data_IF_781609105760
#
_entry.id   IF_781609105760
#
_cell.length_a   1.000
_cell.length_b   1.000
_cell.length_c   1.000
_cell.angle_alpha   90.00
_cell.angle_beta   90.00
_cell.angle_gamma   90.00
#
_symmetry.space_group_name_H-M   'P 1'
#
loop_
_entity.id
_entity.type
_entity.pdbx_description
1 polymer ?
#
# COMPACT_ATOMS: atom_id res chain seq x y z
N UNK A 1 -30.86 -10.23 -12.47
CA UNK A 1 -30.09 -10.25 -11.91
C UNK A 1 -30.39 -10.97 -10.52
N UNK A 2 -30.32 -12.09 -9.96
CA UNK A 2 -31.26 -12.89 -8.77
C UNK A 2 -30.50 -12.04 -7.54
N UNK A 3 -31.42 -11.72 -6.48
CA UNK A 3 -31.00 -11.33 -5.08
C UNK A 3 -29.70 -12.15 -4.24
N UNK A 4 -30.25 -13.44 -4.44
CA UNK A 4 -29.30 -14.24 -4.12
C UNK A 4 -27.79 -14.31 -4.77
N UNK A 5 -27.72 -13.60 -5.52
CA UNK A 5 -26.44 -13.63 -6.27
C UNK A 5 -25.82 -12.60 -5.65
N UNK A 6 -26.32 -11.25 -5.49
CA UNK A 6 -25.75 -10.09 -4.85
C UNK A 6 -25.12 -10.43 -3.54
N UNK A 7 -26.21 -11.11 -2.68
CA UNK A 7 -25.82 -11.85 -1.05
C UNK A 7 -24.53 -12.15 -1.26
N UNK A 8 -24.62 -13.42 -1.84
CA UNK A 8 -23.23 -13.91 -2.27
C UNK A 8 -22.27 -13.37 -2.80
N UNK A 9 -22.40 -12.80 -3.12
CA UNK A 9 -20.68 -11.34 -3.58
C UNK A 9 -20.25 -10.77 -2.65
N UNK A 10 -21.10 -9.95 -1.68
CA UNK A 10 -20.93 -9.29 -0.63
C UNK A 10 -20.51 -10.27 0.49
N UNK A 11 -21.02 -11.54 1.00
CA UNK A 11 -20.72 -12.06 1.73
C UNK A 11 -19.12 -12.94 1.47
N UNK A 12 -19.18 -12.79 0.35
CA UNK A 12 -17.70 -13.46 0.16
C UNK A 12 -16.48 -12.32 -0.01
N UNK A 13 -17.09 -11.16 -0.32
CA UNK A 13 -16.04 -10.00 0.07
C UNK A 13 -15.80 -9.30 1.78
N UNK A 14 -17.07 -9.88 2.25
CA UNK A 14 -16.52 -9.38 4.19
C UNK A 14 -15.64 -10.57 4.47
N UNK A 15 -15.45 -11.49 4.23
CA UNK A 15 -14.32 -12.78 4.26
C UNK A 15 -13.11 -12.20 4.41
N UNK A 16 -13.28 -11.38 2.68
CA UNK A 16 -11.69 -10.97 2.80
C UNK A 16 -11.25 -9.77 3.94
N UNK A 17 -12.26 -8.95 4.22
CA UNK A 17 -11.50 -8.17 5.71
C UNK A 17 -11.66 -8.68 6.55
N UNK A 18 -12.11 -9.87 6.71
CA UNK A 18 -11.79 -10.53 8.36
C UNK A 18 -10.61 -10.13 8.85
N UNK A 19 -8.95 -10.29 8.16
CA UNK A 19 -7.33 -9.96 9.01
C UNK A 19 -7.80 -8.83 9.13
N UNK A 20 -8.47 -7.36 8.28
CA UNK A 20 -8.31 -6.19 8.71
C UNK A 20 -9.42 -6.46 9.58
N UNK A 21 -10.39 -6.80 10.16
CA UNK A 21 -11.54 -6.28 11.24
C UNK A 21 -10.85 -7.34 12.69
N UNK A 22 -9.99 -8.15 12.18
CA UNK A 22 -9.08 -9.30 13.28
C UNK A 22 -7.81 -8.25 14.20
N UNK A 23 -7.33 -7.57 13.09
CA UNK A 23 -6.25 -6.70 14.02
C UNK A 23 -7.11 -5.64 14.16
N UNK A 24 -7.93 -5.00 13.39
CA UNK A 24 -8.65 -3.73 13.94
C UNK A 24 -9.06 -3.88 15.59
N UNK A 25 -9.88 -4.85 15.74
CA UNK A 25 -9.99 -5.57 16.99
C UNK A 25 -9.22 -5.84 18.24
N UNK A 26 -7.84 -6.45 17.33
CA UNK A 26 -7.15 -6.36 18.79
C UNK A 26 -6.27 -4.98 18.99
N UNK A 27 -6.79 -4.10 17.89
CA UNK A 27 -5.68 -2.59 18.21
C UNK A 27 -6.66 -2.02 18.51
N UNK A 28 -7.98 -2.38 19.24
CA UNK A 28 -8.78 -1.39 20.10
C UNK A 28 -8.55 -1.98 21.86
N UNK A 29 -8.74 -3.36 21.31
CA UNK A 29 -8.66 -4.50 22.93
C UNK A 29 -7.58 -3.99 23.32
N UNK A 30 -6.45 -4.28 23.04
CA UNK A 30 -4.62 -3.54 23.04
C UNK A 30 -5.19 -2.08 23.62
N UNK A 31 -5.62 -1.13 23.14
CA UNK A 31 -5.56 0.25 23.38
C UNK A 31 -6.85 0.55 24.51
N UNK A 32 -7.58 -0.66 24.89
CA UNK A 32 -8.43 -0.73 25.89
C UNK A 32 -7.78 -0.96 26.88
N UNK A 33 -7.26 -2.18 27.31
CA UNK A 33 -6.42 -2.52 28.20
C UNK A 33 -5.42 -1.75 28.76
N UNK A 34 -4.37 -1.92 27.58
CA UNK A 34 -3.38 -0.47 28.29
C UNK A 34 -3.19 1.07 28.31
N UNK A 35 -4.44 1.22 28.12
CA UNK A 35 -5.14 2.66 28.46
C UNK A 35 -5.31 2.98 30.17
N UNK A 36 -3.89 3.57 30.55
CA UNK A 36 -4.65 3.86 32.45
C UNK A 36 -5.74 4.79 32.43
N UNK A 37 -6.52 4.80 31.54
CA UNK A 37 -7.90 6.10 31.57
C UNK A 37 -8.99 5.39 32.33
N UNK A 38 -9.24 6.32 32.94
CA UNK A 38 -10.65 5.97 33.42
C UNK A 38 -11.82 5.67 32.08
N UNK A 39 -13.19 4.64 33.01
CA UNK A 39 -14.06 4.11 32.18
C UNK A 39 -14.47 5.24 31.20
N UNK A 40 -14.26 6.45 31.14
CA UNK A 40 -15.06 6.86 30.59
C UNK A 40 -14.03 8.01 29.17
N UNK A 41 -12.37 7.45 29.79
CA UNK A 41 -11.72 7.18 28.75
C UNK A 41 -11.36 6.47 27.78
N UNK A 42 -11.59 5.26 28.24
CA UNK A 42 -11.72 4.00 27.18
C UNK A 42 -12.55 3.90 26.01
N UNK A 43 -13.67 4.67 26.05
CA UNK A 43 -14.81 5.06 25.23
C UNK A 43 -14.09 5.47 24.44
N UNK A 44 -13.30 6.93 24.71
CA UNK A 44 -12.87 7.69 23.75
C UNK A 44 -11.83 7.76 23.23
N UNK A 45 -10.87 6.19 23.53
CA UNK A 45 -9.68 6.10 23.45
C UNK A 45 -10.64 5.00 22.01
N UNK A 46 -11.54 4.10 21.76
CA UNK A 46 -12.23 3.16 20.98
C UNK A 46 -12.99 4.38 19.96
N UNK A 47 -12.91 5.78 20.11
CA UNK A 47 -13.29 6.54 19.44
C UNK A 47 -12.34 6.69 18.34
N UNK A 48 -11.65 7.19 18.82
CA UNK A 48 -9.93 8.19 18.84
C UNK A 48 -9.21 6.94 17.94
N UNK A 49 -9.17 5.69 17.97
CA UNK A 49 -9.00 4.58 17.45
C UNK A 49 -9.71 4.32 15.94
N UNK A 50 -10.77 4.04 16.10
CA UNK A 50 -11.52 3.51 15.00
C UNK A 50 -11.41 4.86 14.17
N UNK A 51 -11.58 6.41 14.41
CA UNK A 51 -11.80 7.42 13.95
C UNK A 51 -10.48 7.65 12.90
N UNK A 52 -9.54 7.17 13.61
CA UNK A 52 -7.79 7.31 12.76
C UNK A 52 -7.81 6.37 11.88
N UNK A 53 -8.44 5.59 11.98
CA UNK A 53 -8.32 3.74 10.82
C UNK A 53 -8.90 4.35 9.67
N UNK A 54 -9.93 4.74 9.92
CA UNK A 54 -11.17 5.55 8.76
C UNK A 54 -10.42 6.57 8.26
N UNK A 55 -10.03 7.34 8.83
CA UNK A 55 -9.43 8.67 7.81
C UNK A 55 -8.21 8.29 7.50
N UNK A 56 -7.17 6.98 7.86
CA UNK A 56 -6.38 6.77 7.00
C UNK A 56 -6.33 5.70 6.33
N UNK A 57 -7.44 4.85 6.32
CA UNK A 57 -7.87 4.27 4.89
C UNK A 57 -8.65 4.97 4.57
N UNK A 58 -9.12 5.79 4.47
CA UNK A 58 -9.72 6.84 3.15
C UNK A 58 -8.31 7.44 2.34
N UNK A 59 -7.95 7.91 3.15
CA UNK A 59 -6.46 8.20 2.36
C UNK A 59 -5.79 7.88 1.68
N UNK A 60 -5.64 6.64 2.18
CA UNK A 60 -5.00 5.22 1.04
C UNK A 60 -5.54 5.14 0.06
N UNK A 61 -6.87 4.76 0.03
CA UNK A 61 -7.98 4.10 -0.80
C UNK A 61 -8.39 4.97 -2.02
N UNK A 62 -8.96 6.03 -1.69
CA UNK A 62 -9.61 7.66 -2.36
C UNK A 62 -8.11 7.21 -4.00
N UNK A 63 -7.13 7.55 -3.64
CA UNK A 63 -6.00 8.01 -4.19
C UNK A 63 -6.46 6.75 -5.61
N UNK A 64 -6.55 5.57 -5.38
CA UNK A 64 -6.48 4.47 -6.07
C UNK A 64 -7.33 4.80 -7.28
N UNK A 65 -9.02 5.57 -7.11
CA UNK A 65 -9.52 5.36 -8.00
C UNK A 65 -9.64 7.19 -9.02
N UNK A 66 -8.39 7.25 -8.15
CA UNK A 66 -7.35 8.38 -9.60
C UNK A 66 -6.39 8.19 -10.19
N UNK A 67 -5.91 6.55 -9.52
CA UNK A 67 -4.79 5.68 -10.57
C UNK A 67 -5.42 5.76 -11.50
N UNK A 68 -6.52 5.35 -11.91
CA UNK A 68 -7.31 4.51 -12.96
C UNK A 68 -6.88 5.46 -14.45
N UNK A 69 -6.87 6.76 -14.62
CA UNK A 69 -6.54 7.93 -16.02
C UNK A 69 -5.30 7.98 -15.83
N UNK A 70 -4.05 8.08 -14.43
CA UNK A 70 -3.38 8.24 -14.65
C UNK A 70 -2.20 6.96 -15.28
N UNK A 71 -2.93 5.48 -15.22
CA UNK A 71 -2.48 4.26 -15.38
C UNK A 71 -2.37 3.92 -16.57
N UNK A 72 -3.47 4.20 -17.27
CA UNK A 72 -3.72 3.91 -18.73
C UNK A 72 -2.83 4.89 -19.29
N UNK A 73 -2.48 5.97 -19.20
CA UNK A 73 -1.70 7.07 -19.78
C UNK A 73 0.09 6.61 -19.58
N UNK A 74 0.20 6.39 -18.52
CA UNK A 74 1.24 5.42 -17.72
C UNK A 74 1.34 4.40 -19.35
N UNK A 75 1.20 3.48 -19.30
CA UNK A 75 1.01 1.78 -19.59
C UNK A 75 0.77 2.50 -21.14
N UNK A 76 -0.10 3.32 -22.10
CA UNK A 76 -0.29 4.16 -23.41
C UNK A 76 1.44 4.41 -23.99
N UNK A 77 1.83 5.20 -23.07
CA UNK A 77 3.43 5.55 -23.20
C UNK A 77 4.31 4.56 -23.23
N UNK A 78 3.91 3.50 -22.72
CA UNK A 78 5.28 2.43 -22.73
C UNK A 78 4.83 1.27 -23.19
N UNK A 79 3.73 1.53 -24.11
CA UNK A 79 2.92 0.61 -25.33
C UNK A 79 4.30 -0.41 -25.54
N UNK A 80 5.13 0.26 -26.30
CA UNK A 80 6.48 -0.18 -27.00
C UNK A 80 7.60 -1.34 -26.37
N UNK A 81 7.67 -1.40 -25.15
CA UNK A 81 8.68 -1.58 -24.50
C UNK A 81 7.82 -2.58 -23.09
N UNK A 82 6.89 -3.21 -23.31
CA UNK A 82 6.53 -3.42 -22.18
C UNK A 82 5.38 -4.75 -22.74
N UNK A 83 5.98 -6.01 -22.22
CA UNK A 83 5.52 -7.57 -22.80
C UNK A 83 5.01 -8.30 -21.38
N UNK A 84 3.47 -8.43 -22.11
CA UNK A 84 3.09 -9.40 -20.67
C UNK A 84 3.22 -10.73 -21.38
N UNK A 85 3.81 -11.46 -20.60
CA UNK A 85 3.94 -12.93 -20.37
C UNK A 85 2.44 -13.73 -20.31
N UNK A 86 1.96 -13.96 -21.85
CA UNK A 86 0.88 -14.35 -21.44
C UNK A 86 0.74 -16.16 -20.75
N UNK A 87 1.68 -16.41 -20.50
CA UNK A 87 1.77 -18.15 -19.57
C UNK A 87 1.36 -17.86 -17.94
N UNK A 88 1.49 -16.75 -17.62
CA UNK A 88 1.15 -16.61 -16.34
C UNK A 88 -0.49 -16.62 -15.91
N UNK A 89 -1.17 -16.52 -16.91
CA UNK A 89 -2.75 -15.76 -16.81
C UNK A 89 -3.29 -16.62 -15.20
N UNK A 90 -2.71 -17.43 -14.93
CA UNK A 90 -3.38 -18.05 -13.20
C UNK A 90 -2.91 -17.33 -12.72
N UNK A 91 -3.54 -16.16 -12.44
CA UNK A 91 -3.31 -15.18 -11.29
C UNK A 91 -4.07 -15.57 -10.38
N UNK A 92 -3.04 -16.54 -9.46
CA UNK A 92 -3.50 -17.55 -8.33
C UNK A 92 -3.06 -15.63 -7.75
N UNK A 93 -3.41 -14.99 -6.82
CA UNK A 93 -3.34 -14.41 -6.08
C UNK A 93 -3.31 -14.90 -4.45
N UNK A 94 -2.40 -15.33 -4.24
CA UNK A 94 -2.19 -15.94 -3.17
C UNK A 94 -3.23 -15.09 -1.90
N UNK A 95 -3.92 -15.25 -0.82
CA UNK A 95 -4.15 -14.78 0.13
C UNK A 95 -3.34 -14.08 0.97
N UNK A 96 -2.05 -14.68 1.48
CA UNK A 96 -1.20 -14.74 2.43
C UNK A 96 -0.44 -13.44 1.39
N UNK A 97 0.03 -13.38 0.11
CA UNK A 97 0.63 -12.10 -0.22
C UNK A 97 0.02 -11.04 0.51
N UNK A 98 -1.60 -10.92 -0.17
CA UNK A 98 -1.94 -9.58 0.03
C UNK A 98 -2.51 -9.01 1.50
N UNK A 99 -2.54 -10.65 2.61
CA UNK A 99 -2.39 -10.35 4.16
C UNK A 99 -1.57 -9.65 4.72
N UNK A 100 -0.08 -10.44 4.15
CA UNK A 100 0.83 -10.30 5.06
C UNK A 100 1.74 -9.58 4.55
N UNK A 101 2.42 -9.68 2.99
CA UNK A 101 3.34 -8.94 2.42
C UNK A 101 3.10 -7.57 2.00
N UNK A 102 2.10 -7.24 1.38
CA UNK A 102 1.45 -5.98 0.93
C UNK A 102 1.32 -4.80 2.27
N UNK A 103 0.94 -5.17 3.46
CA UNK A 103 0.85 -4.29 4.66
C UNK A 103 2.34 -4.11 4.85
N UNK A 104 2.74 -5.13 5.13
CA UNK A 104 3.86 -5.19 5.71
C UNK A 104 5.09 -4.12 4.97
N UNK A 105 4.73 -4.03 3.59
CA UNK A 105 5.70 -3.43 2.23
C UNK A 105 4.79 -1.78 2.65
N UNK A 106 3.75 -1.68 2.52
CA UNK A 106 2.93 -1.30 3.16
C UNK A 106 3.98 0.39 4.21
N UNK A 107 3.93 -0.74 5.19
CA UNK A 107 4.69 0.38 6.54
C UNK A 107 6.01 0.44 6.39
N UNK A 108 6.72 -0.56 5.75
CA UNK A 108 8.19 -0.25 5.86
C UNK A 108 9.00 0.79 4.46
N UNK A 109 7.69 1.41 3.99
CA UNK A 109 7.71 2.62 2.79
C UNK A 109 7.12 3.86 3.92
N UNK A 110 6.40 3.53 4.59
CA UNK A 110 5.50 4.37 5.68
C UNK A 110 6.57 4.81 6.65
N UNK A 111 7.46 3.91 6.83
CA UNK A 111 8.92 3.86 8.08
C UNK A 111 9.62 4.94 7.46
N UNK A 112 9.99 4.61 6.33
CA UNK A 112 11.34 5.48 5.88
C UNK A 112 10.74 6.97 5.64
N UNK A 113 9.36 7.24 4.82
CA UNK A 113 9.09 8.50 4.43
C UNK A 113 8.78 9.18 5.89
N UNK A 114 8.14 8.10 7.06
CA UNK A 114 7.70 8.96 8.08
C UNK A 114 8.80 9.74 8.89
N UNK A 115 10.51 8.65 8.77
CA UNK A 115 11.16 9.42 9.59
C UNK A 115 11.70 10.37 8.82
N UNK A 116 11.86 10.56 6.95
CA UNK A 116 12.22 11.92 6.18
C UNK A 116 11.42 12.81 6.11
N UNK A 117 10.18 12.62 6.17
CA UNK A 117 9.26 13.24 6.28
C UNK A 117 9.45 14.36 7.50
N UNK A 118 9.37 13.59 8.66
CA UNK A 118 9.94 14.67 9.51
C UNK A 118 10.75 15.47 9.77
N UNK A 119 11.88 15.10 9.21
CA UNK A 119 13.61 15.93 8.73
C UNK A 119 13.03 17.13 7.91
N UNK A 120 12.28 16.97 6.66
CA UNK A 120 11.71 17.93 5.99
C UNK A 120 10.65 18.78 6.51
N UNK A 121 9.73 18.42 6.96
CA UNK A 121 8.99 19.47 8.37
C UNK A 121 9.74 20.38 9.06
N UNK A 122 10.68 19.48 9.74
CA UNK A 122 11.51 20.24 10.71
C UNK A 122 12.30 21.13 9.67
N UNK A 123 12.91 21.17 8.45
CA UNK A 123 13.54 21.83 7.66
C UNK A 123 12.45 23.12 7.37
N UNK A 124 11.43 22.62 6.84
CA UNK A 124 10.45 23.48 5.87
C UNK A 124 9.61 24.81 7.88
N UNK A 125 9.88 24.26 8.58
CA UNK A 125 8.86 24.68 9.74
C UNK A 125 10.11 25.39 10.68
N UNK A 126 11.08 25.06 11.02
CA UNK A 126 11.81 25.41 11.83
C UNK A 126 11.78 25.25 12.75
N UNK A 127 10.89 23.95 13.43
CA UNK A 127 10.52 23.53 14.29
C UNK A 127 11.11 22.42 14.82
N UNK A 128 11.93 22.03 16.15
CA UNK A 128 11.97 20.69 16.35
C UNK A 128 11.07 19.21 16.24
N UNK A 129 10.62 18.77 15.18
CA UNK A 129 9.22 17.76 15.28
C UNK A 129 9.50 16.38 16.08
N UNK A 130 9.59 16.46 17.33
CA UNK A 130 9.73 15.39 17.87
C UNK A 130 8.89 14.15 17.07
N UNK A 131 9.67 12.84 17.22
CA UNK A 131 9.04 12.34 15.53
C UNK A 131 8.25 11.31 15.85
N UNK A 132 7.34 11.52 17.43
CA UNK A 132 6.36 10.59 17.34
C UNK A 132 4.95 11.56 17.41
N UNK A 133 4.93 12.94 17.55
CA UNK A 133 3.64 13.36 17.33
C UNK A 133 2.66 13.94 16.61
N UNK A 134 2.46 12.69 15.80
CA UNK A 134 1.93 12.67 14.24
C UNK A 134 0.15 13.45 14.88
N UNK A 135 0.44 13.78 16.34
CA UNK A 135 -1.15 14.76 16.57
C UNK A 135 -0.73 15.94 17.81
N UNK A 136 -0.43 17.04 17.55
CA UNK A 136 -0.52 18.04 18.87
C UNK A 136 -1.98 17.84 18.85
N UNK A 137 -2.57 17.88 20.26
CA UNK A 137 -3.53 17.77 20.72
C UNK A 137 -4.29 18.98 20.81
N UNK A 138 -3.87 19.99 20.64
CA UNK A 138 -4.00 21.24 20.71
C UNK A 138 -4.83 22.54 20.35
N UNK A 139 -4.09 22.60 18.92
CA UNK A 139 -4.47 23.28 17.52
C UNK A 139 -4.83 22.37 16.37
N UNK A 140 -5.47 22.66 15.24
CA UNK A 140 -5.32 21.74 14.62
C UNK A 140 -4.96 23.43 13.24
N UNK A 141 -3.37 22.59 12.60
CA UNK A 141 -2.79 23.36 11.98
C UNK A 141 -3.55 23.23 10.15
N UNK A 142 -3.76 23.75 9.32
CA UNK A 142 -4.19 23.09 8.37
C UNK A 142 -3.39 22.81 7.19
N UNK A 143 -2.14 23.64 7.19
CA UNK A 143 -0.83 23.50 6.31
C UNK A 143 -0.13 22.24 7.13
N UNK A 144 -0.34 21.80 8.13
CA UNK A 144 0.41 20.30 8.47
C UNK A 144 -0.32 19.29 7.94
N UNK A 145 -1.71 19.42 8.15
CA UNK A 145 -2.40 18.29 7.77
C UNK A 145 -2.61 18.63 6.38
N UNK A 146 -2.72 19.51 5.70
CA UNK A 146 -2.67 19.37 4.25
C UNK A 146 -1.49 18.70 3.47
N UNK A 147 -0.10 19.23 4.27
CA UNK A 147 1.39 18.65 3.54
C UNK A 147 1.02 16.64 4.12
N UNK A 148 0.78 16.26 5.28
CA UNK A 148 0.77 15.05 5.52
C UNK A 148 -0.32 14.51 4.83
N UNK A 149 -1.18 14.93 4.66
CA UNK A 149 -2.45 14.48 3.30
C UNK A 149 -2.32 13.85 2.00
N UNK A 150 -1.22 15.51 1.39
CA UNK A 150 -0.70 15.02 0.18
C UNK A 150 0.27 14.22 -0.33
N UNK A 151 1.27 13.80 1.04
CA UNK A 151 2.37 13.11 0.76
C UNK A 151 1.56 11.56 0.96
N UNK A 152 0.75 11.48 2.40
CA UNK A 152 -0.06 9.87 2.06
C UNK A 152 -0.68 9.48 1.08
N UNK A 153 -1.49 10.57 -0.07
CA UNK A 153 -1.61 10.54 -1.37
C UNK A 153 -0.88 9.92 -1.95
N UNK A 154 0.03 10.84 -1.93
CA UNK A 154 1.20 10.23 -3.31
C UNK A 154 2.02 9.22 -2.95
N UNK A 155 2.39 8.48 -1.68
CA UNK A 155 2.58 7.13 -1.34
C UNK A 155 1.55 6.28 -1.45
N UNK A 156 0.32 6.47 -1.14
CA UNK A 156 -0.81 5.92 -1.98
C UNK A 156 -0.73 5.27 -2.99
N UNK A 157 -0.13 6.59 -4.15
CA UNK A 157 -0.33 6.53 -5.54
C UNK A 157 0.68 5.60 -6.31
N UNK A 158 1.73 6.09 -5.50
CA UNK A 158 3.26 5.01 -5.69
C UNK A 158 3.37 3.70 -5.35
N UNK A 159 2.64 2.99 -4.16
CA UNK A 159 2.03 1.85 -3.74
C UNK A 159 1.38 0.95 -4.82
N UNK A 160 -0.01 2.01 -5.33
CA UNK A 160 -0.71 1.28 -5.97
C UNK A 160 -0.89 1.09 -7.35
N UNK A 161 0.58 1.83 -7.85
CA UNK A 161 1.39 1.33 -9.55
C UNK A 161 1.83 0.81 -9.13
N UNK A 162 3.29 0.36 -8.02
CA UNK A 162 4.07 -0.39 -7.90
C UNK A 162 3.46 -1.62 -7.76
N UNK A 163 2.67 -1.87 -7.20
CA UNK A 163 1.96 -3.22 -7.12
C UNK A 163 0.84 -3.56 -8.14
N UNK A 164 0.38 -2.70 -8.94
CA UNK A 164 -0.44 -2.99 -9.99
C UNK A 164 0.75 -3.86 -11.05
N UNK A 165 1.98 -2.92 -10.85
CA UNK A 165 2.92 -3.41 -12.03
C UNK A 165 3.24 -5.12 -11.51
N UNK A 166 3.84 -5.21 -10.64
CA UNK A 166 3.93 -6.44 -9.69
C UNK A 166 2.67 -7.70 -9.67
N UNK A 167 1.73 -7.04 -9.65
CA UNK A 167 0.54 -8.20 -9.56
C UNK A 167 0.03 -8.40 -11.31
N UNK A 168 0.21 -7.17 -12.09
CA UNK A 168 0.33 -7.59 -13.57
C UNK A 168 1.19 -8.58 -14.22
N UNK A 169 2.28 -8.64 -13.68
CA UNK A 169 3.28 -9.32 -14.09
C UNK A 169 4.15 -8.38 -15.52
N UNK A 170 4.20 -7.26 -15.52
CA UNK A 170 4.76 -6.32 -16.21
C UNK A 170 6.14 -6.47 -16.59
N UNK A 171 6.19 -7.05 -17.57
CA UNK A 171 8.09 -7.38 -17.71
C UNK A 171 8.51 -6.50 -18.81
N UNK A 172 9.89 -5.23 -18.30
CA UNK A 172 10.66 -4.26 -19.40
C UNK A 172 10.96 -5.44 -20.21
N UNK A 173 10.68 -5.03 -21.53
CA UNK A 173 11.87 -5.78 -22.30
C UNK A 173 12.78 -4.83 -22.90
N UNK A 174 14.41 -4.95 -23.02
CA UNK A 174 15.29 -3.79 -23.57
C UNK A 174 15.11 -4.50 -24.85
N UNK A 175 14.91 -4.15 -26.23
CA UNK A 175 15.32 -4.62 -27.23
C UNK A 175 16.82 -4.42 -27.82
N UNK A 176 18.00 -3.95 -26.94
CA UNK A 176 19.30 -4.55 -27.50
C UNK A 176 19.76 -5.44 -26.92
N UNK A 177 19.24 -5.69 -25.39
CA UNK A 177 20.42 -6.79 -24.89
C UNK A 177 19.22 -8.11 -25.02
N UNK A 178 17.77 -7.81 -25.12
CA UNK A 178 16.96 -9.17 -25.00
C UNK A 178 17.10 -9.68 -23.50
N UNK A 179 16.94 -8.63 -22.78
CA UNK A 179 17.04 -8.88 -21.33
C UNK A 179 15.71 -8.41 -20.73
N UNK A 180 15.15 -9.44 -20.27
CA UNK A 180 13.52 -8.87 -19.73
C UNK A 180 13.83 -8.81 -18.33
N UNK A 181 13.85 -7.35 -17.85
CA UNK A 181 14.18 -7.30 -16.07
C UNK A 181 12.72 -6.87 -15.77
N UNK A 182 12.62 -8.00 -14.90
CA UNK A 182 10.93 -7.61 -14.02
C UNK A 182 11.20 -6.74 -12.97
N UNK A 183 10.81 -5.68 -13.25
CA UNK A 183 10.40 -4.36 -12.91
C UNK A 183 9.09 -4.21 -12.38
N UNK A 184 8.57 -5.01 -12.11
CA UNK A 184 7.12 -5.35 -10.93
C UNK A 184 8.09 -6.34 -9.34
N UNK A 185 8.99 -6.94 -9.71
CA UNK A 185 9.26 -8.15 -8.50
C UNK A 185 10.16 -7.17 -7.69
N UNK A 186 11.12 -6.40 -8.31
CA UNK A 186 12.27 -5.93 -7.84
C UNK A 186 11.65 -4.50 -6.83
N UNK A 187 11.67 -4.20 -7.60
CA UNK A 187 10.27 -2.40 -7.11
C UNK A 187 9.04 -2.68 -6.18
N UNK A 188 8.36 -4.10 -6.62
CA UNK A 188 7.11 -4.10 -5.30
C UNK A 188 7.19 -4.84 -4.54
N UNK A 189 8.43 -5.76 -4.13
CA UNK A 189 8.82 -6.82 -3.29
C UNK A 189 10.46 -5.96 -2.35
N UNK A 190 11.65 -6.10 -3.38
CA UNK A 190 12.57 -5.71 -3.01
C UNK A 190 12.96 -4.36 -1.91
N UNK A 191 12.52 -3.68 -2.92
CA UNK A 191 12.30 -2.23 -2.38
C UNK A 191 11.97 -1.94 -0.88
N UNK A 192 10.19 -2.48 -0.55
CA UNK A 192 10.16 -2.31 0.68
C UNK A 192 10.69 -2.88 2.07
N UNK A 193 11.42 -4.19 1.24
CA UNK A 193 12.23 -5.09 2.58
C UNK A 193 13.44 -4.04 2.72
N UNK A 194 14.09 -3.75 1.65
CA UNK A 194 15.15 -2.63 2.03
C UNK A 194 15.00 -1.66 3.38
N UNK A 195 13.64 -0.62 2.53
CA UNK A 195 13.39 0.54 3.11
C UNK A 195 12.72 0.03 4.92
N UNK A 196 11.91 -1.05 4.78
CA UNK A 196 12.00 -1.64 6.03
C UNK A 196 12.79 -1.79 6.94
N UNK A 197 13.91 -2.92 6.93
CA UNK A 197 15.08 -2.85 7.38
C UNK A 197 15.60 -1.63 7.59
N UNK A 198 16.05 -0.54 7.05
CA UNK A 198 16.44 0.49 7.11
C UNK A 198 15.78 1.16 8.23
N UNK A 199 14.41 1.55 8.10
CA UNK A 199 13.08 2.18 9.44
C UNK A 199 13.35 1.46 10.72
N UNK A 200 13.60 -0.06 10.93
CA UNK A 200 13.81 -0.87 11.88
C UNK A 200 15.10 -0.31 12.53
N UNK A 201 16.21 -0.60 11.83
CA UNK A 201 17.82 0.12 12.04
C UNK A 201 18.06 1.28 12.20
N UNK A 202 17.24 2.64 11.73
CA UNK A 202 17.07 3.89 12.81
C UNK A 202 16.26 4.03 13.32
N UNK A 203 15.25 3.55 14.00
CA UNK A 203 14.38 3.09 15.31
C UNK A 203 15.31 2.71 16.35
N UNK A 204 16.03 1.65 15.49
CA UNK A 204 17.11 1.41 17.10
C UNK A 204 18.48 1.59 17.20
N UNK A 205 18.76 2.82 16.66
CA UNK A 205 19.79 3.61 16.76
C UNK A 205 19.37 5.30 17.41
N UNK A 206 18.18 4.84 17.22
CA UNK A 206 17.15 6.59 17.79
C UNK A 206 16.57 6.53 19.51
N UNK A 207 16.63 5.32 19.88
CA UNK A 207 15.83 4.64 20.87
C UNK A 207 16.43 3.57 21.55
N UNK A 208 16.13 3.25 22.82
CA UNK A 208 16.43 2.18 23.66
C UNK A 208 16.20 1.34 22.99
N UNK A 209 17.07 -0.34 22.67
CA UNK A 209 16.30 -1.24 22.03
C UNK A 209 15.01 -1.42 22.45
N UNK A 210 14.58 -2.11 23.35
CA UNK A 210 13.26 -2.22 24.29
C UNK A 210 12.39 -0.72 23.80
N UNK A 211 12.57 0.18 24.24
CA UNK A 211 11.65 1.21 23.39
C UNK A 211 11.31 1.38 22.02
N UNK A 212 12.75 0.86 20.98
CA UNK A 212 12.72 1.21 19.78
C UNK A 212 11.22 -0.66 19.18
N UNK A 213 11.43 -1.29 19.94
CA UNK A 213 10.31 -2.19 20.21
C UNK A 213 9.10 -2.00 19.82
N UNK A 214 9.11 -1.61 21.04
CA UNK A 214 7.37 -1.42 21.91
C UNK A 214 6.93 0.16 20.37
N UNK A 215 7.88 1.08 20.18
CA UNK A 215 7.81 1.64 18.83
C UNK A 215 7.38 1.23 17.76
N UNK A 216 7.87 -0.43 17.00
CA UNK A 216 8.04 -0.91 16.17
C UNK A 216 6.54 -1.82 16.48
N UNK A 217 6.18 -2.34 17.44
CA UNK A 217 4.67 -2.74 17.93
C UNK A 217 3.64 -1.77 17.58
N UNK A 218 3.80 -0.95 18.11
CA UNK A 218 2.47 0.54 18.53
C UNK A 218 2.53 0.85 16.31
N UNK A 219 3.30 0.51 15.36
CA UNK A 219 3.44 1.47 14.34
C UNK A 219 2.74 -0.16 13.42
N UNK A 220 2.84 -1.21 13.84
CA UNK A 220 2.43 -2.28 13.49
C UNK A 220 1.31 -2.13 13.01
N UNK A 221 0.16 -2.11 14.93
CA UNK A 221 -0.49 -2.42 15.18
C UNK A 221 -1.33 -0.89 14.60
N UNK A 222 -0.73 0.11 14.31
CA UNK A 222 -1.57 1.32 13.53
C UNK A 222 -2.11 1.19 11.96
N UNK A 223 -0.72 0.49 11.57
CA UNK A 223 -0.75 1.13 10.12
C UNK A 223 -1.33 -0.26 9.84
N UNK A 224 -1.17 -1.92 10.27
CA UNK A 224 -0.98 -2.69 9.49
C UNK A 224 -2.60 -3.03 9.05
N UNK A 225 -3.74 -2.37 10.05
CA UNK A 225 -5.23 -2.65 9.28
C UNK A 225 -5.33 -1.28 8.22
N UNK A 226 -5.32 -0.16 8.01
CA UNK A 226 -5.53 0.59 6.81
C UNK A 226 -4.80 0.19 5.43
N UNK A 227 -3.49 -0.19 5.64
CA UNK A 227 -2.82 -0.90 4.50
C UNK A 227 -3.43 -2.70 4.24
N UNK A 228 -3.70 -3.09 5.24
CA UNK A 228 -4.71 -4.35 4.40
C UNK A 228 -5.92 -4.14 3.69
N UNK A 229 -6.28 -3.27 4.28
CA UNK A 229 -7.89 -2.55 3.89
C UNK A 229 -7.16 -2.23 1.81
N UNK A 230 -6.06 -1.14 2.18
CA UNK A 230 -5.77 -1.01 0.73
C UNK A 230 -5.21 -1.77 -0.32
N UNK A 231 -5.14 -3.16 0.37
CA UNK A 231 -4.36 -4.30 -0.79
C UNK A 231 -5.59 -4.83 -0.93
N UNK A 232 -6.27 -5.08 -0.16
CA UNK A 232 -8.14 -5.68 -0.72
C UNK A 232 -8.57 -5.26 -1.46
N UNK A 233 -8.58 -3.70 -1.28
CA UNK A 233 -9.38 -2.56 -2.11
C UNK A 233 -8.41 -2.12 -3.95
N UNK A 234 -7.20 -2.38 -3.40
CA UNK A 234 -6.09 -2.71 -4.97
C UNK A 234 -6.60 -3.86 -5.45
N UNK A 235 -6.92 -4.71 -4.72
CA UNK A 235 -6.72 -5.91 -5.66
C UNK A 235 -8.24 -6.02 -6.28
N UNK A 236 -9.41 -5.78 -5.52
CA UNK A 236 -10.31 -5.48 -6.31
C UNK A 236 -10.44 -4.58 -7.44
N UNK A 237 -9.64 -3.35 -7.40
CA UNK A 237 -9.71 -2.45 -7.98
C UNK A 237 -8.84 -2.85 -9.75
N UNK A 238 -8.10 -3.91 -9.24
CA UNK A 238 -7.58 -4.26 -10.37
C UNK A 238 -8.12 -5.32 -11.20
N UNK A 239 -9.14 -6.41 -10.42
CA UNK A 239 -9.57 -7.30 -10.97
C UNK A 239 -11.17 -6.92 -11.80
N UNK A 240 -11.73 -5.87 -11.29
CA UNK A 240 -12.46 -5.13 -12.24
C UNK A 240 -12.28 -4.19 -13.15
N UNK A 241 -11.27 -4.04 -13.32
CA UNK A 241 -10.12 -3.15 -14.25
C UNK A 241 -9.15 -3.17 -15.14
N UNK A 242 -9.13 -4.22 -15.00
CA UNK A 242 -7.68 -5.54 -15.51
C UNK A 242 -8.04 -5.44 -17.36
N UNK A 243 -9.90 -6.14 -17.53
CA UNK A 243 -9.80 -6.24 -18.60
C UNK A 243 -9.77 -4.89 -19.87
N UNK A 244 -9.83 -3.89 -19.29
CA UNK A 244 -10.46 -2.70 -20.04
C UNK A 244 -8.03 -2.24 -19.57
N UNK A 245 -7.73 -2.75 -18.74
CA UNK A 245 -6.06 -2.60 -18.72
C UNK A 245 -5.75 -3.36 -20.06
N UNK A 246 -5.83 -4.36 -19.80
CA UNK A 246 -5.61 -5.21 -20.77
C UNK A 246 -5.46 -4.56 -22.51
N UNK A 247 -7.05 -4.78 -22.59
CA UNK A 247 -7.17 -3.79 -24.07
C UNK A 247 -7.01 -2.48 -24.16
N UNK A 248 -6.95 -1.31 -23.45
CA UNK A 248 -6.33 -0.35 -23.64
C UNK A 248 -4.39 -0.11 -23.97
N UNK A 249 -3.88 -1.34 -23.44
CA UNK A 249 -2.14 -1.57 -23.00
C UNK A 249 -2.43 -2.20 -24.90
N UNK A 250 -3.03 -3.37 -25.22
CA UNK A 250 -2.76 -3.87 -26.52
C UNK A 250 -2.00 -4.71 -26.60
N UNK A 251 -1.39 -5.38 -25.08
CA UNK A 251 -0.48 -5.85 -25.20
C UNK A 251 -1.13 -7.17 -25.88
N UNK A 252 0.40 -7.83 -26.62
CA UNK A 252 -0.13 -8.40 -27.71
C UNK A 252 0.61 -9.84 -26.84
N UNK A 253 -0.29 -10.73 -26.60
CA UNK A 253 -0.62 -11.63 -25.87
C UNK A 253 0.13 -12.88 -26.00
N UNK A 254 1.80 -12.54 -25.71
CA UNK A 254 2.55 -13.28 -26.20
C UNK A 254 2.16 -14.38 -27.62
N UNK A 255 1.51 -15.00 -28.43
CA UNK A 255 2.00 -15.61 -29.45
C UNK A 255 3.65 -15.63 -29.63
N UNK A 256 4.45 -16.49 -29.06
CA UNK A 256 5.51 -17.47 -29.49
C UNK A 256 6.34 -15.87 -30.44
N UNK A 257 7.24 -15.21 -30.35
CA UNK A 257 7.70 -14.14 -31.01
C UNK A 257 7.91 -15.20 -32.22
N UNK A 258 7.44 -15.27 -33.29
CA UNK A 258 8.16 -16.05 -34.42
C UNK A 258 8.75 -14.52 -34.94
N UNK A 259 10.33 -14.84 -34.55
CA UNK A 259 11.48 -14.72 -35.63
C UNK A 259 11.04 -15.15 -36.70
N UNK A 260 10.66 -13.99 -37.20
CA UNK A 260 10.53 -13.40 -38.73
C UNK A 260 12.58 -13.25 -38.64
N UNK A 261 12.86 -14.76 -38.63
CA UNK A 261 14.51 -14.65 -38.94
C UNK A 261 14.78 -14.91 -40.69
N UNK A 262 15.22 -13.78 -41.70
CA UNK A 262 14.40 -13.85 -42.29
C UNK A 262 15.75 -14.95 -43.07
N UNK A 263 15.14 -16.20 -43.66
CA UNK A 263 15.70 -17.01 -44.03
C UNK A 263 17.16 -16.64 -45.18
N UNK A 264 17.97 -16.79 -44.74
CA UNK A 264 19.16 -16.39 -45.56
C UNK A 264 19.92 -17.55 -46.38
#
# INVERSE_FOLDING_TARGET
MTQTKVFQRAWKWFWKFVPVFAVLLFTVLFSVLFSDASSTGKWESVYKTSFRFFRFTLFLCLPLYLVLPLYSRIVAKLRGSLVQTGKEREFRILPWKHWVFRPFQGIGIGLLFETRLLAVLQLVTGEPTRPFHFLPPEQFQPGRFLVITGISVLISLLFSTLWAFDDMGIRHVNEKNQEMKMMGKYAGTLMPIIFGFYGIYSLVASFQTVEAFGYLFKIIIVLYPPFAALAIFHNRFLRNRMDRFSQAASLEVGGVWRSSIPSA
#
